data_IF_260566510635
#
_entry.id   IF_260566510635
#
_cell.length_a   1.000
_cell.length_b   1.000
_cell.length_c   1.000
_cell.angle_alpha   90.00
_cell.angle_beta   90.00
_cell.angle_gamma   90.00
#
_symmetry.space_group_name_H-M   'P 1'
#
loop_
_entity.id
_entity.type
_entity.pdbx_description
1 polymer ?
#
# COMPACT_ATOMS: atom_id res chain seq x y z
N UNK A 1 -17.54 -14.44 18.57
CA UNK A 1 -16.63 -16.16 18.85
C UNK A 1 -15.29 -15.63 18.84
N UNK A 2 -15.22 -16.52 20.41
CA UNK A 2 -13.58 -16.10 20.69
C UNK A 2 -12.45 -16.24 19.70
N UNK A 3 -12.42 -15.52 18.60
CA UNK A 3 -10.91 -16.06 17.43
C UNK A 3 -9.66 -15.43 18.78
N UNK A 4 -8.65 -16.69 18.40
CA UNK A 4 -7.82 -16.36 18.65
C UNK A 4 -6.74 -15.85 17.12
N UNK A 5 -7.27 -15.94 15.81
CA UNK A 5 -6.48 -14.80 15.02
C UNK A 5 -6.96 -13.73 15.11
N UNK A 6 -6.03 -12.52 14.70
CA UNK A 6 -5.93 -11.25 14.37
C UNK A 6 -6.85 -10.85 13.01
N UNK A 7 -8.11 -9.70 13.54
CA UNK A 7 -8.76 -9.77 12.44
C UNK A 7 -8.49 -9.58 11.18
N UNK A 8 -7.21 -8.40 11.01
CA UNK A 8 -6.18 -8.36 9.85
C UNK A 8 -5.43 -9.33 9.68
N UNK A 9 -4.97 -9.75 8.39
CA UNK A 9 -4.14 -10.85 7.92
C UNK A 9 -4.14 -10.97 7.12
N UNK A 10 -3.28 -9.86 6.44
CA UNK A 10 -3.05 -9.78 4.94
C UNK A 10 -1.95 -9.97 4.41
N UNK A 11 -1.79 -10.23 3.15
CA UNK A 11 -0.86 -9.82 2.13
C UNK A 11 -1.10 -8.70 1.44
N UNK A 12 0.54 -8.18 1.29
CA UNK A 12 0.57 -7.20 0.06
C UNK A 12 1.31 -7.23 -1.00
N UNK A 13 0.76 -7.19 -2.46
CA UNK A 13 1.65 -7.49 -3.69
C UNK A 13 1.66 -6.07 -4.25
N UNK A 14 3.25 -6.03 -4.17
CA UNK A 14 3.72 -4.53 -5.45
C UNK A 14 3.36 -5.73 -6.94
N UNK A 15 2.28 -4.87 -7.60
CA UNK A 15 2.45 -4.73 -8.98
C UNK A 15 2.94 -3.37 -9.85
N UNK A 16 3.27 -2.60 -9.32
CA UNK A 16 3.77 -1.21 -9.62
C UNK A 16 5.36 -1.40 -10.21
N UNK A 17 6.17 -2.19 -9.53
CA UNK A 17 7.45 -2.52 -10.03
C UNK A 17 7.58 -3.70 -10.76
N UNK A 18 6.63 -4.56 -10.95
CA UNK A 18 6.54 -5.28 -11.61
C UNK A 18 5.32 -6.23 -11.92
N UNK A 19 4.75 -6.29 -13.08
CA UNK A 19 3.43 -6.87 -13.45
C UNK A 19 3.32 -8.51 -13.15
N UNK A 20 2.09 -8.57 -12.53
CA UNK A 20 1.64 -9.72 -12.63
C UNK A 20 0.41 -10.02 -13.03
N UNK A 21 0.61 -11.47 -13.76
CA UNK A 21 -0.89 -11.62 -15.01
C UNK A 21 -1.71 -12.01 -13.81
N UNK A 22 -3.33 -11.51 -13.98
CA UNK A 22 -4.75 -11.42 -13.47
C UNK A 22 -4.59 -13.17 -13.12
N UNK A 23 -4.08 -14.24 -13.73
CA UNK A 23 -4.48 -15.80 -13.37
C UNK A 23 -3.38 -16.55 -12.17
N UNK A 24 -1.81 -15.19 -12.60
CA UNK A 24 -1.31 -15.26 -11.41
C UNK A 24 -1.58 -14.97 -9.78
N UNK A 25 -2.14 -13.51 -10.28
CA UNK A 25 -2.96 -12.79 -9.08
C UNK A 25 -4.08 -13.90 -8.15
N UNK A 26 -4.61 -14.18 -8.86
CA UNK A 26 -5.85 -15.54 -8.80
C UNK A 26 -5.42 -16.48 -7.76
N UNK A 27 -4.07 -17.19 -8.55
CA UNK A 27 -3.58 -18.02 -8.18
C UNK A 27 -3.35 -18.10 -6.41
N UNK A 28 -2.35 -16.56 -6.33
CA UNK A 28 -2.10 -16.07 -4.94
C UNK A 28 -3.56 -16.44 -4.22
N UNK A 29 -4.46 -15.36 -4.46
CA UNK A 29 -5.60 -15.30 -3.84
C UNK A 29 -6.00 -16.99 -3.13
N UNK A 30 -5.75 -17.86 -3.68
CA UNK A 30 -6.09 -19.61 -3.33
C UNK A 30 -5.22 -19.92 -2.37
N UNK A 31 -3.97 -19.74 -2.65
CA UNK A 31 -2.63 -19.86 -1.43
C UNK A 31 -3.19 -18.97 -0.68
N UNK A 32 -3.47 -17.44 -0.08
CA UNK A 32 -3.41 -17.19 0.57
C UNK A 32 -4.96 -17.40 1.56
N UNK A 33 -6.27 -17.94 0.92
CA UNK A 33 -7.41 -18.84 1.56
C UNK A 33 -6.93 -19.93 2.21
N UNK A 34 -5.88 -20.76 1.95
CA UNK A 34 -5.40 -21.89 2.03
C UNK A 34 -4.68 -21.78 3.67
N UNK A 35 -4.07 -20.69 3.62
CA UNK A 35 -3.17 -20.14 4.94
C UNK A 35 -3.90 -18.95 5.16
N UNK A 36 -5.33 -19.18 5.79
CA UNK A 36 -6.02 -18.10 6.40
C UNK A 36 -5.80 -16.46 6.30
N UNK A 37 -4.80 -16.41 5.34
CA UNK A 37 -5.25 -15.17 5.53
C UNK A 37 -6.79 -14.47 4.66
N UNK A 38 -6.57 -13.12 5.26
CA UNK A 38 -8.25 -12.84 4.97
C UNK A 38 -8.17 -11.54 4.09
N UNK A 39 -7.08 -10.62 3.97
CA UNK A 39 -6.80 -9.45 3.61
C UNK A 39 -5.68 -9.71 2.38
N UNK A 40 -5.56 -9.28 1.01
CA UNK A 40 -5.27 -8.47 0.09
C UNK A 40 -4.72 -7.22 -0.14
N UNK A 41 -3.88 -7.03 -0.21
CA UNK A 41 -3.52 -5.26 -0.44
C UNK A 41 -2.73 -5.86 -1.40
N UNK A 42 -3.42 -4.49 -2.45
CA UNK A 42 -3.19 -4.23 -3.78
C UNK A 42 -2.21 -3.36 -3.92
N UNK A 43 -1.10 -3.01 -3.64
CA UNK A 43 -0.03 -1.84 -3.98
C UNK A 43 -0.11 -2.10 -5.76
N UNK A 44 -0.89 -1.31 -6.44
CA UNK A 44 -0.77 -1.43 -7.79
C UNK A 44 -0.36 -0.85 -8.45
N UNK A 45 0.33 0.45 -8.09
CA UNK A 45 1.42 1.31 -8.98
C UNK A 45 2.61 2.31 -7.66
N UNK A 46 3.64 2.15 -8.70
CA UNK A 46 4.95 2.89 -8.06
C UNK A 46 5.01 3.63 -8.98
N UNK A 47 6.52 4.53 -8.29
CA UNK A 47 7.36 5.38 -9.11
C UNK A 47 7.45 4.96 -10.29
N UNK A 48 7.96 3.65 -10.45
CA UNK A 48 8.56 3.27 -12.26
C UNK A 48 7.37 2.97 -12.93
N UNK A 49 6.06 2.78 -12.02
CA UNK A 49 5.08 2.33 -13.41
C UNK A 49 3.78 2.57 -12.95
N UNK A 50 2.70 2.73 -13.56
CA UNK A 50 1.67 2.69 -13.33
C UNK A 50 0.38 1.77 -14.08
N UNK A 51 0.31 0.50 -13.84
CA UNK A 51 -0.09 -0.53 -14.74
C UNK A 51 -1.81 -0.70 -14.43
N UNK A 52 -3.07 -0.24 -14.33
CA UNK A 52 -4.26 0.47 -13.76
C UNK A 52 -4.21 1.77 -15.44
N UNK A 53 -5.68 0.94 -15.64
CA UNK A 53 -6.12 2.18 -16.75
C UNK A 53 -7.17 3.40 -15.63
N UNK A 54 -6.30 3.99 -16.14
CA UNK A 54 -6.50 5.25 -15.55
C UNK A 54 -5.52 6.38 -16.11
N UNK A 55 -6.03 7.81 -16.57
CA UNK A 55 -7.11 8.16 -16.79
C UNK A 55 -8.40 7.63 -17.71
N UNK A 56 -9.73 8.01 -16.92
CA UNK A 56 -10.56 7.45 -18.72
C UNK A 56 -9.94 7.90 -19.73
N UNK A 57 -9.04 8.35 -20.38
CA UNK A 57 -8.59 8.35 -21.54
C UNK A 57 -6.97 7.99 -21.51
N UNK A 58 -6.89 7.04 -20.79
CA UNK A 58 -5.65 6.62 -20.63
C UNK A 58 -4.46 7.45 -20.51
N UNK A 59 -4.59 8.29 -20.06
CA UNK A 59 -2.94 9.48 -20.03
C UNK A 59 -2.35 8.92 -19.47
N UNK A 60 -1.88 8.45 -18.08
CA UNK A 60 -1.39 7.69 -16.98
C UNK A 60 -0.74 6.73 -17.69
N UNK A 61 -1.59 5.56 -18.09
CA UNK A 61 -1.39 4.33 -18.55
C UNK A 61 -0.54 4.40 -19.57
N UNK A 62 -1.03 5.46 -21.00
CA UNK A 62 -0.24 4.98 -21.89
C UNK A 62 1.20 6.06 -21.88
N UNK A 63 1.68 6.53 -20.43
CA UNK A 63 3.03 7.12 -20.08
C UNK A 63 3.28 6.04 -19.72
N UNK A 64 2.91 5.04 -18.56
CA UNK A 64 3.64 3.88 -18.31
C UNK A 64 4.08 2.79 -19.59
N UNK A 65 3.19 2.52 -19.88
CA UNK A 65 3.33 1.21 -21.10
C UNK A 65 4.70 2.10 -22.00
N UNK A 66 5.17 3.56 -22.04
CA UNK A 66 6.07 3.85 -23.16
C UNK A 66 7.22 3.39 -22.20
N UNK A 67 7.16 3.88 -21.13
CA UNK A 67 8.58 4.24 -20.16
C UNK A 67 9.30 3.21 -19.13
N UNK A 68 7.64 2.34 -18.83
CA UNK A 68 8.28 1.42 -17.58
C UNK A 68 8.27 -0.20 -18.05
N UNK A 69 8.93 -0.39 -19.31
CA UNK A 69 9.13 -1.50 -19.76
C UNK A 69 8.18 -2.61 -20.22
N UNK A 70 6.63 -2.24 -19.53
CA UNK A 70 6.10 -3.44 -19.68
C UNK A 70 4.66 -2.70 -20.54
N UNK A 71 3.76 -3.47 -21.56
CA UNK A 71 2.70 -2.75 -21.83
C UNK A 71 1.74 -2.76 -21.42
N UNK A 72 1.61 -4.00 -20.21
CA UNK A 72 0.19 -4.27 -19.72
C UNK A 72 0.01 -3.48 -18.75
N UNK A 73 -1.25 -3.60 -18.40
CA UNK A 73 -1.88 -2.61 -17.51
C UNK A 73 -3.05 -4.22 -16.86
N UNK A 74 -3.63 -3.51 -15.58
CA UNK A 74 -5.59 -4.22 -15.20
C UNK A 74 -6.39 -2.83 -16.08
N UNK A 75 -7.25 -3.54 -16.93
CA UNK A 75 -8.18 -3.14 -17.07
C UNK A 75 -9.31 -3.55 -15.74
N UNK A 76 -10.51 -2.38 -15.82
CA UNK A 76 -11.74 -2.19 -14.86
C UNK A 76 -12.27 -3.62 -14.59
N UNK A 77 -12.27 -4.36 -15.37
CA UNK A 77 -12.87 -6.05 -15.78
C UNK A 77 -11.51 -6.81 -14.97
N UNK A 78 -10.45 -6.63 -15.42
CA UNK A 78 -9.54 -7.56 -14.78
C UNK A 78 -9.22 -7.35 -12.89
N UNK A 79 -9.39 -5.98 -12.49
CA UNK A 79 -10.03 -5.86 -11.01
C UNK A 79 -10.95 -6.12 -10.86
N UNK A 80 -12.39 -6.15 -11.38
CA UNK A 80 -13.43 -6.55 -11.06
C UNK A 80 -13.18 -8.36 -10.63
N UNK A 81 -12.44 -9.04 -11.84
CA UNK A 81 -11.97 -10.63 -11.30
C UNK A 81 -11.65 -10.67 -10.07
N UNK A 82 -10.56 -10.07 -10.32
CA UNK A 82 -9.41 -10.16 -8.59
C UNK A 82 -10.34 -9.92 -7.66
N UNK A 83 -10.75 -8.77 -7.21
CA UNK A 83 -12.07 -8.83 -6.27
C UNK A 83 -13.44 -9.76 -6.20
N UNK A 84 -14.11 -10.29 -7.13
CA UNK A 84 -14.82 -11.15 -7.18
C UNK A 84 -14.31 -12.87 -6.43
N UNK A 85 -13.50 -12.86 -7.27
CA UNK A 85 -12.44 -14.50 -6.62
C UNK A 85 -12.23 -14.37 -5.36
N UNK A 86 -11.48 -12.98 -5.23
CA UNK A 86 -11.36 -13.05 -3.74
C UNK A 86 -12.66 -13.01 -2.48
N UNK A 87 -13.71 -12.34 -2.68
CA UNK A 87 -14.69 -12.13 -2.20
C UNK A 87 -14.97 -13.70 -1.86
N UNK A 88 -15.36 -14.30 -3.12
CA UNK A 88 -15.69 -15.89 -2.70
C UNK A 88 -15.02 -16.87 -2.09
N UNK A 89 -13.98 -15.98 -1.69
CA UNK A 89 -12.35 -17.25 -1.06
C UNK A 89 -12.78 -16.50 0.61
N UNK A 90 -13.41 -15.15 1.10
CA UNK A 90 -13.73 -14.37 2.00
C UNK A 90 -12.30 -13.53 2.76
N UNK A 91 -11.50 -13.34 1.25
CA UNK A 91 -10.40 -11.99 1.28
C UNK A 91 -10.75 -10.96 0.67
N UNK A 92 -10.85 -10.13 1.76
CA UNK A 92 -10.90 -8.35 1.25
C UNK A 92 -9.80 -8.15 0.38
N UNK A 93 -10.23 -7.34 -0.73
CA UNK A 93 -9.20 -6.70 -1.52
C UNK A 93 -9.32 -5.38 -1.06
N UNK A 94 -8.18 -4.28 -1.10
CA UNK A 94 -8.08 -2.93 -0.97
C UNK A 94 -7.26 -2.30 -2.08
N UNK A 95 -7.11 -1.21 -2.17
CA UNK A 95 -5.86 -0.77 -3.99
C UNK A 95 -5.28 0.28 -2.19
N UNK A 96 -3.72 0.32 -2.62
CA UNK A 96 -3.06 1.38 -2.69
C UNK A 96 -2.98 2.28 -3.56
N UNK A 97 -3.24 3.40 -3.69
CA UNK A 97 -3.14 4.89 -3.99
C UNK A 97 -1.76 5.64 -3.48
N UNK A 98 -0.12 5.38 -3.97
CA UNK A 98 0.59 5.70 -2.95
C UNK A 98 0.79 7.40 -3.80
N UNK A 99 0.17 8.38 -2.56
CA UNK A 99 0.61 9.60 -2.70
C UNK A 99 1.36 10.43 -1.55
N UNK A 100 1.96 11.71 -1.55
CA UNK A 100 1.93 12.56 -2.86
C UNK A 100 3.32 11.91 -3.33
N UNK A 101 4.47 10.97 -2.58
CA UNK A 101 5.22 9.97 -3.13
C UNK A 101 5.49 9.40 -4.21
N UNK A 102 5.95 8.02 -4.34
CA UNK A 102 6.16 6.77 -5.06
C UNK A 102 5.54 7.79 -6.82
N UNK A 103 5.69 8.68 -7.52
CA UNK A 103 4.89 9.98 -8.36
C UNK A 103 5.74 9.88 -9.57
N UNK A 104 7.24 9.45 -9.89
CA UNK A 104 7.57 9.85 -11.09
C UNK A 104 7.42 9.48 -12.33
N UNK A 105 6.25 8.52 -12.36
CA UNK A 105 5.88 8.44 -13.24
C UNK A 105 4.54 8.87 -14.15
N UNK A 106 4.22 9.84 -13.24
CA UNK A 106 3.23 10.96 -13.18
C UNK A 106 3.77 12.41 -14.00
N UNK A 107 5.14 12.69 -13.05
CA UNK A 107 6.07 13.42 -14.23
C UNK A 107 6.64 13.02 -15.08
N UNK A 108 6.51 11.43 -15.64
CA UNK A 108 6.70 11.09 -17.48
C UNK A 108 5.47 11.36 -18.39
N UNK A 109 4.36 11.72 -17.84
CA UNK A 109 3.11 11.96 -17.93
C UNK A 109 2.74 13.45 -18.12
N UNK A 110 2.88 14.06 -17.22
CA UNK A 110 2.58 15.84 -17.50
C UNK A 110 3.91 16.55 -16.50
N UNK A 111 5.02 16.64 -16.80
CA UNK A 111 5.70 17.20 -16.08
C UNK A 111 5.23 18.52 -14.63
N UNK A 112 4.06 18.80 -15.01
CA UNK A 112 4.09 20.04 -13.90
C UNK A 112 2.98 19.09 -12.97
N UNK A 113 2.70 18.25 -12.88
CA UNK A 113 2.38 17.66 -11.57
C UNK A 113 3.23 17.14 -10.84
N UNK A 114 4.45 16.97 -10.89
CA UNK A 114 5.45 16.87 -10.05
C UNK A 114 6.31 18.08 -9.21
N UNK A 115 6.75 18.00 -8.46
CA UNK A 115 8.45 18.63 -8.10
C UNK A 115 9.63 17.70 -8.04
N UNK A 116 10.52 18.01 -8.02
CA UNK A 116 11.89 16.92 -8.00
C UNK A 116 12.17 16.51 -9.28
N UNK A 117 13.43 15.94 -9.62
CA UNK A 117 13.75 14.99 -10.67
C UNK A 117 13.18 13.67 -11.20
N UNK A 118 12.52 13.33 -11.96
CA UNK A 118 11.60 12.84 -12.42
C UNK A 118 13.01 12.00 -13.36
N UNK A 119 13.04 10.52 -12.71
CA UNK A 119 14.16 9.44 -12.61
C UNK A 119 13.38 8.17 -12.59
N UNK A 120 13.21 7.36 -13.40
CA UNK A 120 11.94 5.75 -13.14
C UNK A 120 13.34 4.73 -12.53
N UNK A 121 14.47 5.12 -12.17
CA UNK A 121 15.43 4.12 -11.93
C UNK A 121 15.87 4.55 -10.86
N UNK A 122 15.83 5.68 -10.20
CA UNK A 122 16.47 6.14 -9.22
C UNK A 122 15.46 7.35 -8.34
N UNK A 123 13.53 7.02 -7.81
CA UNK A 123 12.41 7.74 -7.62
C UNK A 123 13.25 9.17 -6.89
N UNK A 124 12.99 10.30 -7.26
CA UNK A 124 13.39 11.45 -7.20
C UNK A 124 12.44 12.86 -7.31
N UNK A 125 10.83 12.34 -7.41
CA UNK A 125 9.94 13.28 -7.78
C UNK A 125 8.74 12.53 -7.03
N UNK A 126 7.95 13.55 -7.02
CA UNK A 126 6.31 13.37 -5.99
C UNK A 126 5.74 14.40 -6.16
N UNK A 127 4.36 13.64 -6.21
CA UNK A 127 3.62 14.98 -6.26
C UNK A 127 3.29 16.50 -5.90
N UNK A 128 2.95 17.48 -6.86
CA UNK A 128 3.03 18.70 -6.53
C UNK A 128 1.55 19.27 -6.16
N UNK A 129 1.42 19.26 -4.60
CA UNK A 129 0.57 19.16 -3.88
C UNK A 129 0.29 20.45 -3.28
N UNK A 130 0.92 21.54 -3.69
CA UNK A 130 0.95 23.44 -4.06
C UNK A 130 -0.66 23.49 -3.78
N UNK A 131 -0.99 24.57 -3.05
CA UNK A 131 -2.44 24.55 -3.26
C UNK A 131 -3.19 25.26 -4.42
N UNK A 132 -1.72 26.07 -5.57
CA UNK A 132 -2.15 26.81 -6.36
C UNK A 132 -2.53 25.42 -7.73
N UNK A 133 -2.04 24.45 -7.71
CA UNK A 133 -1.97 22.83 -8.68
C UNK A 133 -3.29 22.06 -8.05
N UNK A 134 -4.49 22.98 -8.84
CA UNK A 134 -5.58 22.68 -8.95
C UNK A 134 -5.63 21.17 -10.03
N UNK A 135 -4.80 20.92 -10.96
CA UNK A 135 -4.88 19.99 -11.50
C UNK A 135 -4.02 18.53 -10.49
N UNK A 136 -3.29 18.42 -9.99
CA UNK A 136 -2.92 17.75 -9.25
C UNK A 136 -4.18 17.31 -7.98
N UNK A 137 -4.93 18.42 -7.20
CA UNK A 137 -6.11 18.03 -6.76
C UNK A 137 -7.16 16.90 -7.70
N UNK A 138 -7.55 17.88 -8.86
CA UNK A 138 -8.27 17.11 -9.27
C UNK A 138 -8.06 15.62 -9.95
N UNK A 139 -7.06 15.41 -9.93
CA UNK A 139 -6.42 13.97 -10.87
C UNK A 139 -6.09 13.24 -9.81
N UNK A 140 -6.01 13.47 -8.24
CA UNK A 140 -6.12 12.84 -7.05
C UNK A 140 -7.91 12.30 -6.73
N UNK A 141 -8.53 13.38 -6.81
CA UNK A 141 -9.70 12.95 -6.58
C UNK A 141 -10.63 12.13 -7.66
N UNK A 142 -10.32 12.35 -8.67
CA UNK A 142 -10.67 11.26 -10.01
C UNK A 142 -10.29 9.84 -9.84
N UNK A 143 -8.52 9.88 -9.43
CA UNK A 143 -8.12 8.27 -8.51
C UNK A 143 -8.50 7.97 -7.89
N UNK A 144 -9.04 8.73 -6.84
CA UNK A 144 -9.53 8.21 -5.68
C UNK A 144 -10.84 7.89 -5.86
N UNK A 145 -11.82 8.21 -6.45
CA UNK A 145 -12.83 7.91 -7.23
C UNK A 145 -13.19 6.84 -8.33
N UNK A 146 -12.23 7.04 -9.08
CA UNK A 146 -12.38 5.44 -9.81
C UNK A 146 -11.62 4.23 -9.16
N UNK A 147 -11.19 4.01 -8.32
CA UNK A 147 -10.23 3.09 -7.86
C UNK A 147 -11.25 2.82 -6.74
N UNK A 148 -11.80 3.44 -5.76
CA UNK A 148 -13.03 3.28 -4.86
C UNK A 148 -13.96 2.60 -5.89
N UNK A 149 -14.44 2.88 -7.29
CA UNK A 149 -15.58 2.69 -7.80
C UNK A 149 -14.94 0.33 -8.64
N UNK A 150 -13.51 0.58 -8.89
CA UNK A 150 -13.25 -0.41 -9.15
C UNK A 150 -12.99 -1.59 -8.31
N UNK A 151 -12.66 -1.52 -7.00
CA UNK A 151 -12.58 -2.04 -5.72
C UNK A 151 -13.76 -2.29 -4.76
N UNK A 152 -14.68 -1.66 -4.65
CA UNK A 152 -15.99 -1.49 -3.92
C UNK A 152 -15.76 -1.57 -2.11
N UNK A 153 -14.25 -1.38 -1.86
CA UNK A 153 -13.73 -1.67 -0.53
C UNK A 153 -14.11 -0.48 0.31
N UNK A 154 -14.20 -1.15 1.72
CA UNK A 154 -14.05 -0.37 2.60
C UNK A 154 -13.07 -0.18 3.45
N UNK A 155 -11.91 -0.20 2.91
CA UNK A 155 -10.43 -0.18 3.30
C UNK A 155 -9.78 0.90 1.94
N UNK A 156 -8.96 1.92 2.35
CA UNK A 156 -8.17 2.58 1.33
C UNK A 156 -6.51 2.71 1.84
N UNK A 157 -5.42 2.32 1.10
CA UNK A 157 -4.16 2.75 1.40
C UNK A 157 -3.74 4.66 0.32
N UNK A 158 -3.27 5.28 1.57
CA UNK A 158 -2.69 6.34 0.71
C UNK A 158 -1.23 6.40 0.58
N UNK A 159 -0.51 5.17 0.94
CA UNK A 159 1.05 5.03 1.25
C UNK A 159 1.80 6.36 1.82
N UNK A 160 2.12 7.46 1.21
CA UNK A 160 2.09 8.92 2.23
C UNK A 160 4.11 8.44 2.71
N UNK A 161 5.01 7.56 2.65
CA UNK A 161 6.06 6.73 3.07
C UNK A 161 6.86 8.00 1.81
N UNK A 162 7.85 7.89 2.35
CA UNK A 162 9.49 8.12 1.81
C UNK A 162 9.25 9.94 1.22
N UNK A 163 8.29 10.71 1.83
CA UNK A 163 7.88 12.24 1.54
C UNK A 163 9.19 13.18 1.60
N UNK A 164 9.77 13.50 0.35
CA UNK A 164 10.57 14.78 0.71
C UNK A 164 10.31 15.70 0.81
N UNK A 165 10.64 16.78 1.72
CA UNK A 165 10.45 18.30 1.75
C UNK A 165 10.76 19.40 0.85
N UNK A 166 10.60 18.85 0.04
CA UNK A 166 11.17 19.57 -1.56
C UNK A 166 10.28 20.32 -2.52
N UNK A 167 8.39 20.83 -1.93
CA UNK A 167 8.05 21.67 -2.83
C UNK A 167 8.69 23.29 -2.37
N UNK A 168 9.50 23.45 -1.55
CA UNK A 168 10.21 24.62 -1.36
C UNK A 168 9.14 25.50 -0.62
N UNK A 169 7.67 25.12 0.00
CA UNK A 169 7.18 26.45 0.58
C UNK A 169 7.48 26.83 2.25
N UNK A 170 6.96 27.71 2.54
CA UNK A 170 7.61 28.12 4.09
C UNK A 170 6.84 27.11 4.91
N UNK A 171 5.92 26.48 5.01
CA UNK A 171 6.15 24.97 5.90
C UNK A 171 5.57 23.81 5.22
N UNK A 172 6.43 22.61 4.51
CA UNK A 172 6.18 21.84 4.21
C UNK A 172 5.43 20.74 5.03
N UNK A 173 5.61 20.99 6.26
CA UNK A 173 5.17 20.11 6.93
C UNK A 173 3.35 20.38 7.30
N UNK A 174 3.09 21.65 7.31
CA UNK A 174 2.04 22.09 7.21
C UNK A 174 1.10 21.87 6.24
N UNK A 175 1.95 22.05 5.27
CA UNK A 175 1.48 21.75 3.38
C UNK A 175 1.17 19.78 3.69
N UNK A 176 1.64 19.61 4.12
CA UNK A 176 1.72 17.92 3.82
C UNK A 176 0.20 17.27 4.73
N UNK A 177 0.19 18.11 6.11
CA UNK A 177 -0.57 17.76 7.36
C UNK A 177 -2.15 18.00 6.31
N UNK A 178 -2.11 19.16 5.60
CA UNK A 178 -3.03 19.48 5.01
C UNK A 178 -3.56 18.94 3.80
N UNK A 179 -2.66 18.55 3.02
CA UNK A 179 -2.89 17.44 2.16
C UNK A 179 -3.42 16.01 2.74
N UNK A 180 -3.13 15.20 3.51
CA UNK A 180 -3.45 14.02 4.35
C UNK A 180 -5.14 14.54 4.57
N UNK A 181 -5.17 15.66 5.52
CA UNK A 181 -6.75 16.05 5.85
C UNK A 181 -7.63 16.19 4.87
N UNK A 182 -6.84 16.97 3.82
CA UNK A 182 -8.22 16.73 2.42
C UNK A 182 -8.53 15.14 2.07
N UNK A 183 -7.27 14.13 1.51
CA UNK A 183 -7.27 13.41 1.45
C UNK A 183 -8.75 12.52 2.59
N UNK A 184 -8.79 12.47 3.43
CA UNK A 184 -9.70 12.00 4.63
C UNK A 184 -11.12 12.17 4.03
N UNK A 185 -11.57 13.76 3.31
CA UNK A 185 -12.23 13.93 3.26
C UNK A 185 -13.05 13.23 1.87
N UNK A 186 -11.82 12.83 0.99
CA UNK A 186 -12.08 11.96 -0.16
C UNK A 186 -12.66 10.62 0.37
N UNK A 187 -12.76 10.19 1.12
CA UNK A 187 -13.24 8.62 1.88
C UNK A 187 -13.91 8.89 3.10
N UNK A 188 -14.91 9.44 3.12
CA UNK A 188 -15.98 10.09 4.29
C UNK A 188 -16.02 8.56 5.48
N UNK A 189 -16.74 7.26 4.34
CA UNK A 189 -16.66 6.30 4.86
C UNK A 189 -16.25 4.86 5.33
N UNK A 190 -14.89 5.00 4.82
CA UNK A 190 -14.09 4.31 4.47
C UNK A 190 -12.86 4.51 5.58
N UNK A 191 -11.99 2.99 6.09
CA UNK A 191 -11.14 3.17 6.59
C UNK A 191 -9.98 3.42 6.27
N UNK A 192 -9.14 4.65 6.15
CA UNK A 192 -8.01 4.69 5.83
C UNK A 192 -6.54 4.26 6.62
N UNK A 193 -6.10 3.92 5.82
CA UNK A 193 -4.63 3.69 6.04
C UNK A 193 -3.44 4.07 4.99
N UNK A 194 -1.91 4.69 6.28
CA UNK A 194 -0.79 5.64 5.57
C UNK A 194 0.06 4.62 6.46
N UNK A 195 1.85 4.41 5.35
CA UNK A 195 2.67 4.03 6.13
C UNK A 195 3.48 5.18 7.22
N UNK A 196 3.99 4.75 8.29
CA UNK A 196 4.17 4.91 9.68
C UNK A 196 5.42 6.27 9.20
N UNK A 197 5.79 6.65 8.55
CA UNK A 197 6.57 7.73 7.97
C UNK A 197 6.11 9.44 8.42
N UNK A 198 4.85 9.80 8.45
CA UNK A 198 4.41 10.61 8.77
C UNK A 198 4.29 10.75 10.48
N UNK A 199 4.41 9.51 10.94
CA UNK A 199 4.62 9.59 12.47
C UNK A 199 6.05 9.05 13.29
N UNK A 200 6.70 8.50 12.14
CA UNK A 200 8.13 7.83 12.59
C UNK A 200 8.95 8.59 12.20
N UNK A 201 9.14 9.22 10.98
CA UNK A 201 10.27 10.31 10.68
C UNK A 201 9.88 11.40 11.78
N UNK A 202 11.78 11.91 11.97
CA UNK A 202 11.76 12.80 12.66
C UNK A 202 11.84 14.52 12.56
N UNK A 203 12.04 14.45 10.58
CA UNK A 203 11.46 15.52 10.28
C UNK A 203 9.99 15.52 9.75
N UNK A 204 9.32 14.89 10.23
CA UNK A 204 8.02 14.93 9.93
C UNK A 204 7.30 14.95 11.30
N UNK A 205 6.64 16.57 11.41
CA UNK A 205 6.30 16.98 12.11
C UNK A 205 4.51 17.30 12.51
N UNK A 206 3.95 16.16 11.63
CA UNK A 206 2.99 15.70 11.45
C UNK A 206 1.73 15.67 12.66
N UNK A 207 0.44 16.50 12.56
CA UNK A 207 -0.83 15.88 13.21
C UNK A 207 -1.90 15.12 12.79
N UNK A 208 -1.68 13.55 12.83
CA UNK A 208 -3.13 12.69 12.54
C UNK A 208 -4.29 12.31 12.68
N UNK A 209 -5.36 12.11 12.68
CA UNK A 209 -5.93 12.09 12.91
C UNK A 209 -5.86 10.83 13.62
N UNK A 210 -6.83 10.70 14.71
CA UNK A 210 -6.49 9.18 15.34
C UNK A 210 -7.56 7.86 14.53
N UNK A 211 -8.36 8.24 13.73
CA UNK A 211 -9.10 7.36 12.74
C UNK A 211 -8.16 6.82 11.34
N UNK A 212 -6.87 7.74 11.11
CA UNK A 212 -6.19 7.02 10.86
C UNK A 212 -5.78 5.77 10.89
N UNK A 213 -5.46 4.45 10.47
CA UNK A 213 -4.45 3.09 10.78
C UNK A 213 -3.37 3.22 9.94
N UNK A 214 -2.20 3.04 11.04
CA UNK A 214 -0.94 3.32 10.45
C UNK A 214 -0.49 2.10 10.44
N UNK A 215 0.19 1.21 9.05
CA UNK A 215 0.21 0.10 8.91
C UNK A 215 2.21 0.68 9.10
N UNK A 216 2.92 0.16 10.33
CA UNK A 216 4.22 0.07 10.68
C UNK A 216 5.14 -0.61 9.95
N UNK A 217 6.09 -0.49 8.85
CA UNK A 217 7.01 -1.15 8.18
C UNK A 217 8.21 -0.76 9.24
N UNK A 218 8.19 0.17 9.48
CA UNK A 218 10.07 0.52 10.36
C UNK A 218 9.77 -0.59 11.68
N UNK A 219 11.03 -1.31 11.86
CA UNK A 219 11.04 -2.23 12.63
C UNK A 219 11.44 -1.24 14.14
N UNK A 220 10.56 -1.67 14.83
CA UNK A 220 10.54 -1.14 16.53
C UNK A 220 9.70 0.06 16.47
N UNK A 221 8.81 0.61 15.77
CA UNK A 221 8.36 1.63 15.62
C UNK A 221 6.94 1.71 16.20
N UNK A 222 6.21 0.18 16.19
CA UNK A 222 5.05 0.15 16.37
C UNK A 222 4.29 0.49 18.17
N UNK A 223 5.05 0.23 18.97
CA UNK A 223 4.49 1.44 20.25
C UNK A 223 4.63 2.30 20.65
N UNK A 224 5.37 3.34 19.84
CA UNK A 224 5.47 5.00 19.72
C UNK A 224 3.80 4.79 18.81
N UNK A 225 3.58 4.55 17.63
CA UNK A 225 2.28 4.58 17.15
C UNK A 225 1.30 4.36 17.97
N UNK A 226 1.20 2.67 18.71
CA UNK A 226 -0.18 2.83 19.64
C UNK A 226 -0.29 3.83 21.00
N UNK A 227 0.79 4.37 21.31
CA UNK A 227 1.09 5.34 22.46
C UNK A 227 0.59 6.36 21.59
N UNK A 228 0.48 7.04 20.41
CA UNK A 228 0.00 8.05 20.27
C UNK A 228 -1.49 7.37 19.62
N UNK A 229 -2.14 6.51 19.90
CA UNK A 229 -3.36 6.15 20.05
C UNK A 229 -4.30 5.84 18.74
N UNK A 230 -3.08 5.02 17.63
CA UNK A 230 -3.59 4.61 16.34
C UNK A 230 -3.58 3.38 16.34
N UNK A 231 -4.69 2.85 15.71
CA UNK A 231 -4.87 1.52 15.40
C UNK A 231 -3.48 0.86 14.28
N UNK A 232 -3.32 -0.34 14.36
CA UNK A 232 -2.20 -0.37 13.61
C UNK A 232 -1.86 -1.83 13.30
N UNK A 233 -1.41 -1.68 12.07
CA UNK A 233 -1.14 -2.91 11.06
C UNK A 233 0.38 -3.48 10.81
N UNK A 234 0.88 -4.87 11.59
CA UNK A 234 2.50 -4.35 11.36
C UNK A 234 2.46 -5.18 10.30
N UNK A 235 3.95 -4.61 9.80
CA UNK A 235 4.69 -5.03 8.82
C UNK A 235 5.99 -5.28 8.71
N UNK A 236 6.66 -4.95 9.56
CA UNK A 236 8.01 -5.20 10.24
C UNK A 236 9.29 -5.44 8.89
N UNK A 237 9.94 -4.71 8.63
CA UNK A 237 10.77 -5.02 7.23
C UNK A 237 11.94 -6.09 7.25
N UNK A 238 12.23 -6.30 8.47
CA UNK A 238 12.75 -7.24 8.97
C UNK A 238 12.47 -8.43 9.17
N UNK A 239 11.27 -8.83 9.71
CA UNK A 239 9.95 -9.72 9.75
C UNK A 239 9.36 -10.55 9.25
N UNK A 240 8.48 -9.44 8.22
CA UNK A 240 7.82 -9.66 6.99
C UNK A 240 7.76 -9.59 5.62
N UNK A 241 8.75 -8.59 5.26
CA UNK A 241 8.48 -8.81 3.76
C UNK A 241 9.85 -10.08 3.37
N UNK A 242 9.04 -10.24 2.73
CA UNK A 242 9.51 -11.58 1.43
C UNK A 242 10.71 -11.24 1.04
N UNK A 243 12.18 -11.76 1.07
CA UNK A 243 13.39 -11.42 1.18
C UNK A 243 14.28 -10.97 2.31
N UNK A 244 13.31 -10.57 3.06
CA UNK A 244 13.90 -10.41 4.34
C UNK A 244 13.57 -11.42 5.53
N UNK A 245 12.68 -12.20 5.38
CA UNK A 245 11.50 -12.96 6.38
C UNK A 245 11.91 -14.22 6.30
N UNK A 246 11.99 -14.58 6.91
CA UNK A 246 12.16 -15.82 7.50
C UNK A 246 11.19 -16.60 8.72
N UNK A 247 10.39 -17.75 8.37
CA UNK A 247 10.10 -18.73 9.39
C UNK A 247 10.53 -18.50 10.69
N UNK A 248 11.30 -18.30 11.23
CA UNK A 248 11.63 -17.99 12.44
C UNK A 248 11.60 -16.45 13.10
N UNK A 249 11.94 -15.69 12.38
CA UNK A 249 11.32 -14.12 12.21
C UNK A 249 10.23 -13.68 12.59
N UNK A 250 9.36 -14.46 11.88
CA UNK A 250 8.15 -14.38 11.88
C UNK A 250 7.15 -15.15 12.61
N UNK A 251 7.80 -16.59 13.36
CA UNK A 251 7.27 -17.55 14.76
C UNK A 251 7.34 -17.01 15.78
N UNK A 252 8.53 -16.36 15.71
CA UNK A 252 9.19 -15.71 17.19
C UNK A 252 9.28 -14.00 17.41
N UNK A 253 8.12 -13.18 16.25
CA UNK A 253 7.70 -12.30 16.71
C UNK A 253 6.77 -11.90 17.46
N UNK A 254 7.07 -11.16 18.85
CA UNK A 254 6.47 -10.50 19.86
C UNK A 254 5.25 -9.38 19.47
N UNK A 255 4.26 -9.69 19.02
CA UNK A 255 3.08 -8.85 19.02
C UNK A 255 3.03 -8.07 20.22
N UNK A 256 2.73 -6.33 20.10
CA UNK A 256 2.11 -5.81 21.68
C UNK A 256 0.92 -6.68 21.73
N UNK A 257 0.62 -6.73 23.37
CA UNK A 257 -0.45 -6.90 23.93
C UNK A 257 -1.51 -5.51 24.21
N UNK A 258 -1.92 -4.79 22.48
CA UNK A 258 -2.83 -4.20 22.71
C UNK A 258 -4.25 -4.41 22.01
N UNK A 259 -4.82 -3.71 22.32
CA UNK A 259 -6.58 -3.98 21.39
C UNK A 259 -6.48 -3.27 19.98
N UNK A 260 -6.03 -2.27 19.80
CA UNK A 260 -5.25 -1.42 18.86
C UNK A 260 -4.53 -2.16 17.68
N UNK A 261 -3.96 -2.88 18.44
CA UNK A 261 -3.17 -3.91 17.42
C UNK A 261 -4.28 -4.89 16.03
N UNK A 262 -4.30 -4.40 14.89
CA UNK A 262 -5.54 -4.61 14.16
C UNK A 262 -4.73 -6.13 13.51
N UNK A 263 -3.55 -6.19 13.26
CA UNK A 263 -2.72 -7.68 13.05
C UNK A 263 -1.91 -7.45 11.90
N UNK A 264 -1.22 -8.31 10.97
CA UNK A 264 0.24 -8.24 10.24
C UNK A 264 -0.33 -8.48 8.97
N UNK A 265 0.80 -7.91 8.02
CA UNK A 265 0.73 -8.11 6.65
C UNK A 265 2.16 -8.82 6.83
N UNK A 266 2.22 -9.67 5.59
CA UNK A 266 3.44 -10.14 4.87
C UNK A 266 3.59 -9.50 3.57
N UNK A 267 4.58 -8.78 3.22
CA UNK A 267 4.24 -7.75 2.27
C UNK A 267 5.72 -8.45 0.87
N UNK A 268 5.23 -8.29 -0.39
CA UNK A 268 6.31 -8.51 -1.12
C UNK A 268 6.42 -7.20 -2.37
N UNK A 269 7.29 -6.90 -2.23
CA UNK A 269 7.67 -5.31 -2.76
C UNK A 269 8.32 -6.26 -3.98
N UNK A 270 8.11 -5.93 -4.92
CA UNK A 270 8.52 -6.84 -6.01
C UNK A 270 9.91 -6.15 -6.83
N UNK A 271 10.65 -6.97 -7.51
CA UNK A 271 11.88 -6.63 -8.22
C UNK A 271 11.55 -6.69 -10.04
N UNK A 272 12.37 -5.92 -10.73
CA UNK A 272 12.09 -6.55 -11.86
C UNK A 272 12.37 -7.87 -12.66
N UNK A 273 13.60 -8.40 -11.51
CA UNK A 273 13.93 -10.19 -11.98
C UNK A 273 12.59 -11.04 -11.54
N UNK A 274 11.97 -10.43 -10.14
CA UNK A 274 10.77 -11.35 -10.26
C UNK A 274 10.16 -12.15 -10.97
N UNK A 275 9.52 -13.89 -10.56
CA UNK A 275 8.61 -13.98 -11.63
C UNK A 275 7.23 -13.89 -10.72
N UNK A 276 6.10 -13.72 -11.85
CA UNK A 276 4.86 -13.59 -11.15
C UNK A 276 4.41 -14.52 -10.20
N UNK A 277 5.10 -16.23 -10.88
CA UNK A 277 4.51 -17.54 -10.49
C UNK A 277 5.76 -18.10 -8.85
N UNK A 278 6.71 -17.03 -8.92
CA UNK A 278 7.41 -17.27 -7.56
C UNK A 278 6.55 -17.64 -6.29
N UNK A 279 5.15 -17.01 -6.05
CA UNK A 279 4.63 -17.25 -4.88
C UNK A 279 4.71 -19.12 -4.96
N UNK A 280 4.76 -19.57 -5.67
CA UNK A 280 4.73 -21.06 -5.62
C UNK A 280 6.39 -21.73 -4.85
N UNK A 281 7.50 -20.83 -4.94
CA UNK A 281 8.88 -20.80 -4.37
C UNK A 281 8.80 -21.18 -2.58
N UNK A 282 9.58 -21.61 -2.37
CA UNK A 282 10.03 -21.65 -0.79
C UNK A 282 10.04 -20.70 -0.02
N UNK A 283 11.24 -19.36 -0.91
CA UNK A 283 11.32 -18.08 -0.54
C UNK A 283 9.96 -17.35 -0.12
N UNK A 284 9.07 -17.27 -0.82
CA UNK A 284 7.47 -16.96 -0.72
C UNK A 284 6.97 -17.69 0.15
N UNK A 285 6.61 -19.21 -0.14
CA UNK A 285 5.82 -20.10 0.73
C UNK A 285 5.95 -19.89 2.66
N UNK A 286 7.20 -19.54 3.08
CA UNK A 286 7.09 -20.35 4.14
C UNK A 286 7.26 -18.69 5.26
N UNK A 287 7.26 -17.82 4.46
CA UNK A 287 6.77 -16.88 5.57
C UNK A 287 5.74 -16.72 5.45
N UNK A 288 4.48 -16.76 4.25
CA UNK A 288 3.10 -17.28 4.21
C UNK A 288 2.73 -18.31 5.31
N UNK A 289 3.58 -19.49 4.81
CA UNK A 289 3.39 -20.30 6.16
C UNK A 289 3.21 -20.40 7.90
N UNK A 290 4.30 -19.37 7.79
CA UNK A 290 4.83 -18.95 9.47
C UNK A 290 3.78 -17.87 9.77
N UNK A 291 3.49 -17.22 9.15
CA UNK A 291 2.53 -16.19 9.49
C UNK A 291 1.25 -16.44 9.90
N UNK A 292 0.97 -17.85 8.78
CA UNK A 292 -0.40 -18.14 8.90
C UNK A 292 -0.79 -18.50 10.49
N UNK A 293 -0.02 -19.10 11.40
CA UNK A 293 0.35 -19.69 12.48
C UNK A 293 0.36 -18.71 13.55
N UNK A 294 0.15 -17.59 13.10
CA UNK A 294 0.09 -16.68 14.25
C UNK A 294 -0.93 -16.16 14.96
N UNK A 295 -0.94 -16.19 16.47
CA UNK A 295 -2.32 -16.23 17.07
C UNK A 295 -2.26 -14.83 18.33
N UNK A 296 -3.41 -14.37 18.53
CA UNK A 296 -3.64 -13.65 19.44
C UNK A 296 -3.54 -14.11 20.65
N UNK A 297 -2.14 -13.82 21.43
CA UNK A 297 -2.24 -14.08 23.26
C UNK A 297 -4.09 -14.24 24.15
N UNK A 298 -3.94 -14.97 24.26
CA UNK A 298 -5.43 -15.32 25.24
C UNK A 298 -5.48 -13.90 26.24
N UNK A 299 -6.39 -13.59 26.38
CA UNK A 299 -6.42 -12.70 27.69
C UNK A 299 -6.86 -13.71 28.66
N UNK A 300 -5.67 -13.92 29.52
CA UNK A 300 -6.34 -15.06 31.02
C UNK A 300 -7.19 -13.99 31.71
#
# INVERSE_FOLDING_TARGET
MNSTLYPHRGFMLDTGRKFFPVKAILSLLAVLHQYNFNVFHWHIYDAESFPMLWPADGGLTNASIKYSGSSQFYSPEDIHKVVTQAQSLGVLVYPETDMPGHSDIWGKWKKNLVVGKVDLKHPDAQLDIRPQRQETYNLVADLVSTTDKYFGSPLHHFGADEVAYMWNTQDDNKLFNNFLNWLQTLCPTKSIILWDDPLTDEEKRIKLSKDWIIQTWHNGVTKGVLKKGHRVIISESNTFYIGNADSDKISSFAFPDNPNVLGYEVVWFTSEDDDPYDFRKSWVMEPIKAAAKIRRRKKN
#
